data_IF_893305771117
#
_entry.id   IF_893305771117
#
_cell.length_a   1.000
_cell.length_b   1.000
_cell.length_c   1.000
_cell.angle_alpha   90.00
_cell.angle_beta   90.00
_cell.angle_gamma   90.00
#
_symmetry.space_group_name_H-M   'P 1'
#
loop_
_entity.id
_entity.type
_entity.pdbx_description
1 polymer ?
#
# COMPACT_ATOMS: atom_id res chain seq x y z
N UNK A 1 9.98 18.29 22.64
CA UNK A 1 10.56 17.64 21.35
C UNK A 1 10.49 16.22 22.12
N UNK A 2 9.02 15.43 20.99
CA UNK A 2 9.22 13.81 21.25
C UNK A 2 10.21 12.80 20.38
N UNK A 3 10.71 11.93 21.34
CA UNK A 3 11.96 11.24 20.24
C UNK A 3 10.62 10.39 19.45
N UNK A 4 11.03 10.61 18.18
CA UNK A 4 10.32 9.40 17.14
C UNK A 4 10.67 8.34 17.21
N UNK A 5 10.25 7.38 17.72
CA UNK A 5 10.65 6.18 17.96
C UNK A 5 10.88 5.07 16.74
N UNK A 6 12.05 4.55 16.36
CA UNK A 6 12.57 3.86 15.19
C UNK A 6 11.39 2.99 14.37
N UNK A 7 10.41 2.41 15.41
CA UNK A 7 9.10 2.06 14.75
C UNK A 7 8.08 3.51 13.80
N UNK A 8 8.41 4.27 13.85
CA UNK A 8 7.43 5.46 13.56
C UNK A 8 8.32 5.61 12.33
N UNK A 9 9.57 5.91 12.43
CA UNK A 9 10.32 5.96 11.11
C UNK A 9 10.31 4.82 10.20
N UNK A 10 10.31 3.68 10.61
CA UNK A 10 9.50 2.69 9.59
C UNK A 10 8.36 2.52 8.43
N UNK A 11 7.48 3.09 9.85
CA UNK A 11 5.84 3.29 9.03
C UNK A 11 5.93 4.19 8.02
N UNK A 12 7.00 5.43 8.09
CA UNK A 12 6.53 6.52 7.10
C UNK A 12 7.60 5.80 5.75
N UNK A 13 8.73 5.15 6.40
CA UNK A 13 9.34 4.18 5.26
C UNK A 13 8.97 3.56 3.94
N UNK A 14 7.90 2.82 4.72
CA UNK A 14 7.43 2.01 4.14
C UNK A 14 5.93 2.36 3.46
N UNK A 15 5.65 3.61 3.35
CA UNK A 15 4.35 3.98 2.75
C UNK A 15 3.72 3.43 1.85
N UNK A 16 4.75 3.90 0.97
CA UNK A 16 4.44 2.90 -1.17
C UNK A 16 3.90 1.48 -0.78
N UNK A 17 4.36 0.53 0.40
CA UNK A 17 4.10 -0.49 -0.06
C UNK A 17 2.70 -0.37 0.64
N UNK A 18 2.35 0.19 1.31
CA UNK A 18 0.63 0.23 2.12
C UNK A 18 -0.28 0.80 0.88
N UNK A 19 0.17 2.18 0.48
CA UNK A 19 -0.31 2.60 -1.12
C UNK A 19 -0.45 1.60 -2.38
N UNK A 20 0.28 0.78 -2.92
CA UNK A 20 0.16 -0.72 -3.09
C UNK A 20 -0.92 -1.19 -2.66
N UNK A 21 -1.02 -2.05 -2.03
CA UNK A 21 -1.54 -2.76 -1.05
C UNK A 21 -3.05 -2.24 -1.19
N UNK A 22 -3.21 -1.23 -0.78
CA UNK A 22 -4.50 -0.10 -0.60
C UNK A 22 -5.13 -0.21 -1.91
N UNK A 23 -4.44 0.14 -3.03
CA UNK A 23 -4.65 0.11 -4.20
C UNK A 23 -5.04 -1.07 -5.32
N UNK A 24 -4.43 -2.38 -4.86
CA UNK A 24 -4.48 -3.31 -5.49
C UNK A 24 -6.27 -3.99 -4.73
N UNK A 25 -5.68 -3.97 -3.58
CA UNK A 25 -7.00 -4.19 -2.64
C UNK A 25 -8.31 -3.38 -3.02
N UNK A 26 -8.05 -2.11 -3.82
CA UNK A 26 -9.37 -1.18 -4.11
C UNK A 26 -9.58 -1.94 -5.59
N UNK A 27 -8.55 -2.34 -6.49
CA UNK A 27 -8.84 -2.52 -7.77
C UNK A 27 -9.82 -4.08 -7.92
N UNK A 28 -9.48 -4.63 -6.85
CA UNK A 28 -10.07 -6.32 -6.91
C UNK A 28 -10.81 -6.25 -6.11
N UNK A 29 -11.35 -5.37 -5.41
CA UNK A 29 -12.32 -5.28 -3.93
C UNK A 29 -12.52 -6.20 -3.23
N UNK A 30 -11.12 -6.67 -2.73
CA UNK A 30 -10.72 -7.48 -2.05
C UNK A 30 -9.52 -6.81 -0.91
N UNK A 31 -10.28 -7.21 0.46
CA UNK A 31 -8.79 -6.90 1.64
C UNK A 31 -7.78 -8.39 1.82
N UNK A 32 -7.83 -9.22 0.79
CA UNK A 32 -7.19 -10.63 1.08
C UNK A 32 -5.68 -9.89 1.18
N UNK A 33 -5.37 -9.22 0.26
CA UNK A 33 -4.02 -8.72 0.37
C UNK A 33 -3.30 -7.79 1.37
N UNK A 34 -4.06 -7.19 1.93
CA UNK A 34 -4.25 -6.74 3.44
C UNK A 34 -3.74 -7.18 4.67
N UNK A 35 -4.86 -8.14 4.51
CA UNK A 35 -5.07 -9.45 5.32
C UNK A 35 -3.85 -10.37 5.32
N UNK A 36 -3.17 -10.66 4.39
CA UNK A 36 -2.39 -11.56 4.45
C UNK A 36 -0.76 -10.60 4.98
N UNK A 37 -0.69 -9.54 4.81
CA UNK A 37 -0.06 -8.42 5.30
C UNK A 37 -0.10 -7.81 7.14
N UNK A 38 -1.25 -7.54 7.22
CA UNK A 38 -1.66 -7.54 8.70
C UNK A 38 -1.34 -8.45 9.63
N UNK A 39 -1.40 -10.26 9.16
CA UNK A 39 -1.56 -11.06 9.71
C UNK A 39 -0.31 -11.74 9.55
N UNK A 40 0.82 -11.46 8.76
CA UNK A 40 1.98 -12.06 8.74
C UNK A 40 2.94 -12.69 10.04
N UNK A 41 3.03 -13.88 10.19
CA UNK A 41 3.39 -14.94 11.25
C UNK A 41 5.15 -15.08 10.29
N UNK A 42 5.46 -14.95 9.49
CA UNK A 42 7.06 -15.11 9.14
C UNK A 42 6.92 -13.97 8.24
N UNK A 43 8.75 -13.76 7.20
CA UNK A 43 8.73 -12.72 5.95
C UNK A 43 7.87 -12.95 4.61
N UNK A 44 7.57 -14.24 4.47
CA UNK A 44 7.34 -15.06 3.08
C UNK A 44 5.56 -14.59 2.52
N UNK A 45 4.84 -15.00 3.70
CA UNK A 45 3.46 -13.84 3.51
C UNK A 45 3.41 -12.30 2.93
N UNK A 46 4.08 -11.67 3.17
CA UNK A 46 4.41 -10.33 4.00
C UNK A 46 5.03 -10.23 1.92
N UNK A 47 5.81 -10.96 1.51
CA UNK A 47 7.04 -10.58 0.64
C UNK A 47 5.83 -10.87 -0.30
N UNK A 48 5.04 -12.47 -0.38
CA UNK A 48 4.24 -12.77 -1.10
C UNK A 48 2.85 -11.88 -2.03
N UNK A 49 2.15 -11.28 -0.56
CA UNK A 49 1.12 -9.88 -0.58
C UNK A 49 1.50 -9.39 -1.45
N UNK A 50 2.80 -8.33 -1.33
CA UNK A 50 3.71 -7.54 -2.19
C UNK A 50 3.95 -7.51 -3.47
N UNK A 51 4.00 -9.34 -3.93
CA UNK A 51 4.44 -9.79 -5.72
C UNK A 51 2.88 -10.14 -6.33
N UNK A 52 1.87 -10.42 -5.47
CA UNK A 52 0.88 -10.53 -5.99
C UNK A 52 -0.21 -8.99 -5.83
N UNK A 53 0.34 -8.09 -4.96
CA UNK A 53 -0.19 -6.84 -5.66
C UNK A 53 0.45 -6.04 -6.41
N UNK A 54 2.01 -6.09 -7.29
CA UNK A 54 2.58 -5.83 -8.21
C UNK A 54 2.07 -6.53 -9.47
N UNK A 55 1.83 -7.63 -8.95
CA UNK A 55 1.52 -8.22 -10.64
C UNK A 55 -0.32 -8.16 -10.76
N UNK A 56 -1.22 -7.80 -9.68
CA UNK A 56 -2.57 -7.34 -10.10
C UNK A 56 -2.50 -5.86 -11.49
N UNK A 57 -1.33 -4.70 -10.31
CA UNK A 57 -1.09 -3.27 -10.87
C UNK A 57 -0.70 -3.34 -12.02
N UNK A 58 0.25 -4.56 -12.14
CA UNK A 58 0.84 -4.36 -13.43
C UNK A 58 0.17 -5.62 -14.92
N UNK A 59 -0.86 -6.12 -14.12
CA UNK A 59 -1.90 -7.03 -15.14
C UNK A 59 -2.97 -5.37 -15.69
N UNK A 60 -3.18 -4.55 -14.85
CA UNK A 60 -4.49 -3.21 -15.09
C UNK A 60 -3.57 -2.42 -16.06
N UNK A 61 -2.01 -1.84 -15.94
CA UNK A 61 -1.53 -1.35 -16.51
C UNK A 61 -1.11 -1.78 -17.85
N UNK A 62 -0.92 -3.29 -17.85
CA UNK A 62 -0.87 -3.97 -19.22
C UNK A 62 -2.15 -4.51 -20.18
N UNK A 63 -3.11 -3.85 -19.33
CA UNK A 63 -4.68 -3.52 -19.89
C UNK A 63 -4.80 -2.21 -21.45
N UNK A 64 -5.74 -2.50 -22.05
CA UNK A 64 -5.77 -1.55 -23.13
C UNK A 64 -6.64 -0.27 -22.69
N UNK A 65 -7.21 -0.01 -21.44
CA UNK A 65 -7.44 0.78 -20.69
C UNK A 65 -7.01 0.65 -19.05
N UNK A 66 -6.44 0.91 -18.73
CA UNK A 66 -5.79 1.30 -17.45
C UNK A 66 -6.84 1.80 -16.57
N UNK A 67 -7.33 1.13 -15.24
CA UNK A 67 -8.39 1.28 -14.35
C UNK A 67 -7.62 2.27 -13.20
N UNK A 68 -6.33 2.17 -12.77
CA UNK A 68 -5.29 2.84 -11.95
C UNK A 68 -4.74 3.97 -12.79
N UNK A 69 -4.33 5.18 -12.27
CA UNK A 69 -3.95 6.42 -12.76
C UNK A 69 -3.15 7.04 -11.37
N UNK A 70 -2.41 8.16 -11.59
CA UNK A 70 -2.15 8.97 -11.00
C UNK A 70 -2.59 10.59 -11.13
N UNK A 71 -2.69 11.26 -9.65
CA UNK A 71 -3.36 12.10 -10.11
C UNK A 71 -2.52 13.08 -9.11
N UNK A 72 -2.22 14.41 -9.07
CA UNK A 72 -1.24 15.36 -8.24
C UNK A 72 -2.21 16.85 -8.29
N UNK A 73 -2.64 17.15 -6.76
CA UNK A 73 -3.37 18.25 -6.21
C UNK A 73 -2.59 19.53 -5.33
N UNK A 74 -3.21 20.31 -4.63
CA UNK A 74 -2.59 21.10 -4.04
C UNK A 74 -2.63 20.38 -2.77
N UNK A 75 -3.31 19.75 -2.74
CA UNK A 75 -3.37 18.73 -1.11
C UNK A 75 -2.36 17.50 -1.56
N UNK A 76 -1.67 17.30 -2.79
CA UNK A 76 -0.81 16.29 -2.51
C UNK A 76 -0.66 15.08 -4.08
N UNK A 77 -0.59 13.89 -3.76
CA UNK A 77 -0.50 13.14 -4.84
C UNK A 77 -1.00 12.19 -4.28
N UNK A 78 -2.34 11.39 -5.56
CA UNK A 78 -3.17 10.71 -5.47
C UNK A 78 -2.63 9.31 -6.30
N UNK A 79 -3.34 7.82 -5.97
CA UNK A 79 -3.19 7.12 -6.79
C UNK A 79 -5.18 7.00 -6.54
N UNK A 80 -5.42 6.93 -8.26
CA UNK A 80 -6.97 7.23 -8.28
C UNK A 80 -7.32 5.61 -8.60
N UNK A 81 -7.92 4.64 -8.20
CA UNK A 81 -8.92 3.59 -9.29
C UNK A 81 -10.17 3.41 -8.93
N UNK A 82 -10.79 4.35 -10.20
CA UNK A 82 -12.06 4.43 -10.31
C UNK A 82 -12.52 5.58 -9.57
N UNK A 83 -13.50 5.54 -8.37
CA UNK A 83 -13.79 6.47 -7.87
C UNK A 83 -12.85 6.58 -6.42
N UNK A 84 -11.95 5.89 -6.12
CA UNK A 84 -11.43 5.89 -4.83
C UNK A 84 -10.08 6.76 -5.20
N UNK A 85 -9.90 7.35 -3.99
CA UNK A 85 -8.16 8.39 -4.07
C UNK A 85 -7.55 8.03 -2.95
N UNK A 86 -6.71 7.39 -3.14
CA UNK A 86 -5.73 7.12 -2.11
C UNK A 86 -4.77 8.06 -2.25
N UNK A 87 -4.16 8.24 -0.85
CA UNK A 87 -3.07 9.43 -1.16
C UNK A 87 -1.77 8.61 -0.35
N UNK A 88 -0.86 9.03 -1.37
CA UNK A 88 0.40 8.92 -1.98
C UNK A 88 0.99 8.63 -3.45
N UNK A 89 1.94 7.85 -3.05
CA UNK A 89 2.14 7.56 -4.89
C UNK A 89 2.69 5.53 -4.38
N UNK A 90 2.74 4.63 -6.08
CA UNK A 90 3.05 3.61 -5.88
C UNK A 90 4.65 3.44 -5.84
N UNK A 91 5.14 2.11 -4.88
CA UNK A 91 6.48 1.97 -4.87
C UNK A 91 7.39 1.75 -6.08
N UNK A 92 8.70 2.16 -6.06
CA UNK A 92 9.46 1.65 -7.44
C UNK A 92 10.63 0.54 -6.93
N UNK A 93 11.18 0.19 -7.41
CA UNK A 93 11.81 -0.90 -7.10
C UNK A 93 12.98 -1.21 -5.92
N UNK A 94 13.17 -0.03 -5.84
CA UNK A 94 13.95 0.39 -4.59
C UNK A 94 13.03 -0.01 -3.12
N UNK A 95 11.87 0.76 -3.02
CA UNK A 95 11.27 0.36 -2.00
C UNK A 95 10.85 -0.46 -1.98
N UNK A 96 10.48 -1.68 -2.58
CA UNK A 96 10.07 -3.04 -2.76
C UNK A 96 11.46 -3.31 -2.02
N UNK A 97 12.66 -3.57 -2.45
CA UNK A 97 14.10 -4.16 -1.52
C UNK A 97 14.15 -3.80 -0.89
N UNK A 98 14.10 -2.54 -0.23
CA UNK A 98 14.43 -2.48 1.43
C UNK A 98 12.93 -2.98 2.32
N UNK A 99 11.88 -2.66 1.44
CA UNK A 99 10.68 -3.46 2.30
C UNK A 99 11.61 -4.87 2.83
N UNK A 100 11.75 -5.69 1.76
CA UNK A 100 11.98 -7.01 1.84
C UNK A 100 13.11 -7.30 3.06
N UNK A 101 14.26 -6.55 2.66
CA UNK A 101 14.97 -6.67 3.46
C UNK A 101 14.30 -6.01 5.01
N UNK A 102 14.31 -5.38 5.20
CA UNK A 102 13.46 -4.76 6.72
C UNK A 102 12.71 -6.03 7.27
N UNK A 103 11.49 -6.39 6.13
CA UNK A 103 10.67 -7.87 7.09
C UNK A 103 11.75 -9.16 7.01
N UNK A 104 12.12 -9.05 6.70
CA UNK A 104 13.10 -10.16 6.75
C UNK A 104 13.91 -10.13 8.29
N UNK A 105 14.10 -8.85 8.78
CA UNK A 105 14.78 -8.41 10.42
C UNK A 105 13.57 -8.08 10.86
N UNK A 106 12.67 -7.68 10.69
CA UNK A 106 11.28 -7.99 11.63
C UNK A 106 10.50 -7.74 11.07
N UNK A 107 9.85 -9.21 11.24
CA UNK A 107 8.09 -9.09 10.70
C UNK A 107 6.93 -8.49 11.24
N UNK A 108 7.27 -7.77 12.15
CA UNK A 108 6.40 -6.78 12.92
C UNK A 108 5.98 -5.88 12.33
N UNK A 109 6.74 -5.46 11.30
CA UNK A 109 6.79 -4.63 10.25
C UNK A 109 5.67 -4.46 9.28
N UNK A 110 5.55 -6.25 8.74
CA UNK A 110 4.25 -5.89 8.04
C UNK A 110 2.93 -5.87 8.64
N UNK A 111 2.92 -6.54 9.97
CA UNK A 111 1.85 -5.82 10.43
C UNK A 111 1.39 -4.45 10.62
N UNK A 112 2.42 -3.82 10.31
CA UNK A 112 2.24 -2.60 10.69
C UNK A 112 1.60 -1.88 9.27
N UNK A 113 2.38 -2.05 8.18
CA UNK A 113 2.46 -1.59 6.85
C UNK A 113 0.27 -2.05 6.72
N UNK A 114 0.16 -3.46 6.77
CA UNK A 114 -1.18 -3.89 6.61
C UNK A 114 -2.09 -3.56 7.08
N UNK A 115 -2.32 -2.44 8.50
CA UNK A 115 -3.00 -1.46 9.36
C UNK A 115 -3.08 -0.54 8.91
N UNK A 116 -1.77 0.23 7.89
CA UNK A 116 -1.61 1.28 7.85
C UNK A 116 -2.32 1.64 6.71
N UNK A 117 -2.25 0.45 5.22
CA UNK A 117 -2.66 0.01 4.02
C UNK A 117 -4.71 -0.26 4.00
N UNK A 118 -5.36 -0.56 5.63
CA UNK A 118 -6.71 -0.65 5.91
C UNK A 118 -6.76 0.87 5.71
N UNK A 119 -6.24 1.35 6.96
CA UNK A 119 -6.58 2.91 6.94
C UNK A 119 -6.75 3.69 5.59
N UNK A 120 -5.70 3.85 5.26
CA UNK A 120 -5.32 4.45 3.62
C UNK A 120 -6.93 3.78 2.32
N UNK A 121 -7.04 2.73 2.70
CA UNK A 121 -8.21 2.18 1.73
C UNK A 121 -9.73 2.78 2.54
N UNK A 122 -9.80 2.56 3.97
CA UNK A 122 -10.75 3.36 4.56
C UNK A 122 -11.02 4.46 4.17
N UNK A 123 -9.87 5.52 4.47
CA UNK A 123 -10.10 6.91 4.17
C UNK A 123 -10.70 6.95 2.55
N UNK A 124 -10.05 6.31 1.85
CA UNK A 124 -10.96 6.37 0.15
C UNK A 124 -12.16 6.21 -0.22
N UNK A 125 -12.57 5.23 0.79
CA UNK A 125 -14.30 5.26 0.95
C UNK A 125 -14.98 6.35 1.66
N UNK A 126 -13.99 6.54 2.27
CA UNK A 126 -15.14 7.51 3.53
C UNK A 126 -15.28 8.87 2.88
N UNK A 127 -14.10 9.39 1.94
CA UNK A 127 -13.97 10.47 1.29
C UNK A 127 -14.95 10.63 -0.17
N UNK A 128 -15.56 9.49 -0.43
CA UNK A 128 -16.44 9.22 -1.47
C UNK A 128 -17.75 10.15 -1.62
N UNK A 129 -18.05 10.39 -0.60
CA UNK A 129 -19.21 11.28 0.14
C UNK A 129 -19.06 12.58 0.47
N UNK A 130 -17.82 12.99 0.00
CA UNK A 130 -17.75 14.92 0.30
C UNK A 130 -16.86 15.55 -1.56
N UNK A 131 -17.80 14.50 -2.28
CA UNK A 131 -17.47 15.53 -3.87
C UNK A 131 -19.15 15.98 -3.90
#
# INVERSE_FOLDING_TARGET
MGVETNSDLQTKTHREIAVLLAVASALTESPSLIDRMSNALSPEPAVRAVSDALRILQSDQMSGTPSVMTERTEKGRYVVVGNKRIFGWLPTGEDVRRFIEDVQQNVSLARKIGTFASALLVESMLRHGEQ
#
